data_IF_592741283915
#
_entry.id   IF_592741283915
#
_cell.length_a   1.000
_cell.length_b   1.000
_cell.length_c   1.000
_cell.angle_alpha   90.00
_cell.angle_beta   90.00
_cell.angle_gamma   90.00
#
_symmetry.space_group_name_H-M   'P 1'
#
loop_
_entity.id
_entity.type
_entity.pdbx_description
1 polymer ?
#
# COMPACT_ATOMS: atom_id res chain seq x y z
N UNK A 1 -6.31 12.17 -2.50
CA UNK A 1 -6.66 10.99 -1.95
C UNK A 1 -7.65 10.74 -2.53
N UNK A 2 -8.81 11.55 -3.22
CA UNK A 2 -10.21 10.86 -3.68
C UNK A 2 -10.29 11.44 -5.65
N UNK A 3 -9.92 12.23 -5.69
CA UNK A 3 -9.41 12.66 -7.18
C UNK A 3 -8.34 11.40 -7.68
N UNK A 4 -7.37 10.97 -7.18
CA UNK A 4 -6.67 9.73 -7.75
C UNK A 4 -7.57 8.58 -7.85
N UNK A 5 -8.12 8.25 -6.83
CA UNK A 5 -8.54 7.06 -6.77
C UNK A 5 -9.91 7.02 -7.83
N UNK A 6 -10.25 8.15 -8.45
CA UNK A 6 -11.48 8.75 -9.09
C UNK A 6 -10.86 8.33 -10.53
N UNK A 7 -9.20 8.91 -10.73
CA UNK A 7 -8.78 8.56 -12.01
C UNK A 7 -8.05 7.28 -11.91
N UNK A 8 -8.13 6.53 -10.78
CA UNK A 8 -7.18 4.74 -11.21
C UNK A 8 -8.87 4.28 -11.60
N UNK A 9 -10.18 4.86 -11.31
CA UNK A 9 -11.43 3.76 -11.61
C UNK A 9 -11.58 3.84 -12.91
N UNK A 10 -11.40 5.61 -13.56
CA UNK A 10 -11.56 5.93 -14.79
C UNK A 10 -10.65 5.06 -16.00
N UNK A 11 -9.70 5.07 -15.46
CA UNK A 11 -8.70 4.14 -16.43
C UNK A 11 -8.96 3.06 -16.36
N UNK A 12 -9.24 2.31 -15.08
CA UNK A 12 -9.81 0.72 -15.72
C UNK A 12 -10.92 0.75 -16.34
N UNK A 13 -11.87 1.74 -16.26
CA UNK A 13 -13.25 1.43 -16.99
C UNK A 13 -12.77 1.65 -18.67
N UNK A 14 -11.63 2.95 -18.83
CA UNK A 14 -11.21 2.86 -20.54
C UNK A 14 -10.92 2.16 -20.75
N UNK A 15 -9.96 1.15 -20.16
CA UNK A 15 -8.64 0.53 -20.39
C UNK A 15 -9.20 -1.35 -20.15
N UNK A 16 -10.40 -1.47 -20.61
CA UNK A 16 -10.67 -3.10 -20.69
C UNK A 16 -10.20 -3.65 -21.46
N UNK A 17 -9.54 -3.84 -22.48
CA UNK A 17 -9.26 -4.48 -23.74
C UNK A 17 -7.86 -3.80 -24.01
N UNK A 18 -6.96 -5.24 -24.48
CA UNK A 18 -6.10 -4.74 -25.13
C UNK A 18 -4.64 -5.36 -24.10
N UNK A 19 -3.12 -4.80 -24.81
CA UNK A 19 -2.15 -5.02 -24.37
C UNK A 19 -1.93 -4.00 -22.81
N UNK A 20 -2.86 -2.81 -22.63
CA UNK A 20 -2.22 -2.18 -21.56
C UNK A 20 -3.46 -2.53 -20.58
N UNK A 21 -4.29 -3.19 -20.94
CA UNK A 21 -5.24 -3.85 -20.00
C UNK A 21 -4.28 -5.10 -19.33
N UNK A 22 -3.48 -6.07 -19.64
CA UNK A 22 -3.09 -7.23 -19.18
C UNK A 22 -1.72 -6.45 -18.69
N UNK A 23 -1.16 -5.39 -18.80
CA UNK A 23 -0.18 -4.18 -17.98
C UNK A 23 -1.18 -3.89 -16.46
N UNK A 24 -1.81 -2.91 -17.07
CA UNK A 24 -2.74 -2.76 -15.52
C UNK A 24 -2.92 -3.73 -14.54
N UNK A 25 -3.81 -5.32 -14.55
CA UNK A 25 -3.78 -6.45 -14.21
C UNK A 25 -2.25 -7.02 -13.74
N UNK A 26 -1.77 -7.28 -14.07
CA UNK A 26 -0.03 -7.52 -13.71
C UNK A 26 -0.04 -7.15 -12.39
N UNK A 27 -0.08 -5.19 -12.64
CA UNK A 27 0.45 -4.34 -11.60
C UNK A 27 -0.19 -4.20 -10.52
N UNK A 28 -1.84 -4.95 -10.95
CA UNK A 28 -2.32 -4.81 -9.86
C UNK A 28 -3.10 -6.00 -9.01
N UNK A 29 -2.38 -7.04 -9.81
CA UNK A 29 -2.22 -8.46 -8.61
C UNK A 29 -0.60 -8.40 -7.87
N UNK A 30 -0.03 -7.92 -8.58
CA UNK A 30 1.41 -7.16 -7.62
C UNK A 30 1.07 -6.64 -6.61
N UNK A 31 0.56 -5.27 -6.63
CA UNK A 31 0.13 -4.86 -5.57
C UNK A 31 -0.78 -5.29 -4.34
N UNK A 32 -1.64 -6.04 -5.07
CA UNK A 32 -2.07 -6.73 -4.20
C UNK A 32 -1.58 -7.20 -3.24
N UNK A 33 -0.72 -8.63 -3.99
CA UNK A 33 0.18 -9.30 -3.17
C UNK A 33 0.87 -8.71 -2.42
N UNK A 34 1.54 -7.61 -2.85
CA UNK A 34 2.89 -7.02 -1.86
C UNK A 34 1.92 -6.19 -0.55
N UNK A 35 0.68 -5.51 -1.24
CA UNK A 35 0.12 -5.54 0.73
C UNK A 35 -0.56 -6.41 1.19
N UNK A 36 -0.77 -7.36 0.82
CA UNK A 36 -1.23 -8.94 2.02
C UNK A 36 0.08 -8.95 2.26
N UNK A 37 1.02 -9.81 1.73
CA UNK A 37 2.34 -9.82 2.54
C UNK A 37 2.61 -8.75 3.22
N UNK A 38 2.88 -7.35 2.92
CA UNK A 38 3.41 -6.14 4.11
C UNK A 38 2.45 -6.35 5.60
N UNK A 39 1.33 -6.91 5.14
CA UNK A 39 -0.32 -6.87 6.12
C UNK A 39 -0.05 -8.01 7.25
N UNK A 40 0.20 -9.21 6.41
CA UNK A 40 0.73 -10.64 6.98
C UNK A 40 1.71 -9.81 7.89
N UNK A 41 3.21 -10.18 7.89
CA UNK A 41 4.24 -9.41 8.30
C UNK A 41 4.21 -8.76 9.38
N UNK A 42 3.39 -7.69 9.30
CA UNK A 42 2.55 -6.14 10.34
C UNK A 42 1.95 -6.90 11.39
N UNK A 43 0.57 -7.95 10.96
CA UNK A 43 0.22 -8.18 12.10
C UNK A 43 1.24 -9.41 12.55
N UNK A 44 1.88 -10.47 12.51
CA UNK A 44 2.70 -11.14 13.19
C UNK A 44 3.72 -10.66 13.89
N UNK A 45 4.31 -9.66 13.55
CA UNK A 45 4.83 -8.52 15.00
C UNK A 45 4.33 -8.47 15.75
N UNK A 46 2.89 -7.74 15.26
CA UNK A 46 1.90 -7.32 16.44
C UNK A 46 1.79 -7.79 17.43
N UNK A 47 1.26 -9.38 16.46
CA UNK A 47 1.02 -10.17 17.29
C UNK A 47 2.21 -11.10 18.54
N UNK A 48 2.98 -10.88 18.15
CA UNK A 48 4.68 -11.49 19.25
C UNK A 48 4.62 -10.16 20.04
N UNK A 49 4.64 -9.21 19.69
CA UNK A 49 4.50 -7.92 20.56
C UNK A 49 3.86 -8.03 21.69
N UNK A 50 2.84 -7.82 21.44
CA UNK A 50 1.45 -7.92 22.54
C UNK A 50 1.03 -9.22 23.06
N UNK A 51 1.36 -10.35 22.64
CA UNK A 51 1.55 -11.84 23.38
C UNK A 51 2.85 -11.69 24.40
N UNK A 52 3.72 -11.27 24.23
CA UNK A 52 5.15 -11.21 25.13
C UNK A 52 5.06 -10.97 26.67
N UNK A 53 4.00 -10.06 26.83
CA UNK A 53 3.59 -9.73 28.35
C UNK A 53 2.50 -10.78 29.14
N UNK A 54 2.31 -11.41 27.99
CA UNK A 54 1.03 -12.75 28.42
C UNK A 54 1.87 -13.77 28.80
N UNK A 55 2.81 -14.67 27.73
CA UNK A 55 3.53 -15.52 28.09
C UNK A 55 4.45 -15.18 29.53
N UNK A 56 5.23 -13.55 29.57
CA UNK A 56 6.22 -13.76 30.85
C UNK A 56 4.94 -14.25 32.22
N UNK A 57 4.15 -13.56 31.90
CA UNK A 57 3.21 -13.16 33.08
C UNK A 57 3.08 -14.90 33.65
N UNK A 58 2.27 -15.86 32.27
CA UNK A 58 2.05 -17.35 32.91
C UNK A 58 3.58 -17.68 33.02
N UNK A 59 4.57 -17.80 32.63
CA UNK A 59 5.72 -18.44 33.00
C UNK A 59 6.18 -18.12 34.44
N UNK A 60 5.98 -16.81 34.64
CA UNK A 60 6.61 -16.62 36.34
C UNK A 60 5.50 -16.81 37.19
N UNK A 61 4.29 -16.99 36.68
CA UNK A 61 3.40 -18.02 37.50
C UNK A 61 3.68 -19.57 37.96
N UNK A 62 4.14 -19.86 37.19
CA UNK A 62 4.46 -21.56 36.82
C UNK A 62 5.49 -21.60 37.96
N UNK A 63 6.45 -20.93 38.05
CA UNK A 63 7.82 -21.05 38.40
C UNK A 63 7.32 -20.93 40.20
N UNK A 64 8.02 -21.90 41.01
CA UNK A 64 8.46 -22.11 42.72
C UNK A 64 8.75 -20.76 43.02
N UNK A 65 8.56 -19.50 43.08
CA UNK A 65 9.27 -18.51 43.70
C UNK A 65 8.70 -18.28 44.91
N UNK A 66 8.85 -19.07 46.01
CA UNK A 66 8.95 -18.48 47.27
C UNK A 66 9.20 -17.10 47.90
N UNK A 67 8.76 -16.06 47.45
CA UNK A 67 8.93 -14.26 47.70
C UNK A 67 7.98 -13.64 47.49
N UNK A 68 6.95 -12.49 47.52
CA UNK A 68 6.15 -11.65 47.35
C UNK A 68 7.33 -10.92 46.06
N UNK A 69 6.59 -11.64 45.12
CA UNK A 69 7.46 -10.36 43.87
C UNK A 69 5.88 -10.00 43.25
N UNK A 70 5.16 -9.02 43.41
CA UNK A 70 4.52 -7.96 42.39
C UNK A 70 5.02 -7.64 41.51
N UNK A 71 4.23 -8.48 40.60
CA UNK A 71 4.27 -8.98 39.01
C UNK A 71 4.38 -7.09 38.80
N UNK A 72 5.51 -7.08 38.26
CA UNK A 72 6.00 -5.95 37.32
C UNK A 72 5.70 -6.19 36.01
N UNK A 73 4.08 -5.62 35.65
CA UNK A 73 4.02 -5.42 34.68
C UNK A 73 4.74 -4.95 33.39
N UNK A 74 5.06 -5.02 32.00
CA UNK A 74 5.57 -4.72 31.22
C UNK A 74 5.42 -3.31 30.98
N UNK A 75 3.86 -2.50 31.02
CA UNK A 75 3.44 -2.00 31.23
C UNK A 75 3.15 -1.01 32.74
N UNK A 76 4.06 0.00 33.35
CA UNK A 76 3.81 -0.10 34.68
C UNK A 76 2.82 1.46 34.47
N UNK A 77 1.66 1.16 34.31
CA UNK A 77 0.73 2.45 33.71
C UNK A 77 -0.30 2.23 35.02
N UNK A 78 0.60 3.69 35.73
CA UNK A 78 -0.35 4.27 36.78
C UNK A 78 -1.52 4.38 36.72
N UNK A 79 -2.95 3.73 36.41
CA UNK A 79 -3.64 3.79 36.40
C UNK A 79 -4.48 3.63 37.83
N UNK A 80 -5.50 5.18 37.41
CA UNK A 80 -6.77 5.03 38.67
C UNK A 80 -7.33 3.49 38.59
N UNK A 81 -7.39 2.37 38.04
CA UNK A 81 -7.79 1.31 38.36
C UNK A 81 -6.82 -0.16 38.62
N UNK A 82 -6.79 -0.76 39.11
CA UNK A 82 -6.48 -2.28 40.23
C UNK A 82 -6.10 -2.49 38.88
N UNK A 83 -4.87 -3.38 38.64
CA UNK A 83 -3.92 -3.61 37.17
C UNK A 83 -4.45 -5.24 37.39
N UNK A 84 -4.28 -5.99 38.74
CA UNK A 84 -4.05 -6.75 38.56
C UNK A 84 -5.71 -7.70 39.05
N UNK A 85 -6.35 -6.97 39.30
CA UNK A 85 -8.37 -7.22 38.93
C UNK A 85 -8.52 -7.08 37.68
N UNK A 86 -7.74 -6.21 36.58
CA UNK A 86 -8.17 -5.71 35.43
C UNK A 86 -7.78 -6.49 34.37
N UNK A 87 -6.45 -7.32 34.67
CA UNK A 87 -5.19 -7.55 33.66
C UNK A 87 -5.32 -8.15 32.32
N UNK A 88 -6.72 -9.13 32.24
CA UNK A 88 -6.80 -9.62 31.20
C UNK A 88 -8.14 -8.88 30.44
N UNK A 89 -8.73 -7.93 31.28
CA UNK A 89 -9.84 -6.80 30.44
C UNK A 89 -8.59 -6.07 29.69
N UNK A 90 -7.89 -5.55 30.34
CA UNK A 90 -6.74 -4.72 29.78
C UNK A 90 -5.80 -4.92 28.58
N UNK A 91 -5.21 -6.09 29.07
CA UNK A 91 -4.81 -6.59 27.93
C UNK A 91 -5.58 -7.32 26.27
N UNK A 92 -7.15 -7.85 26.52
CA UNK A 92 -7.78 -7.48 25.59
C UNK A 92 -8.21 -6.22 24.58
N UNK A 93 -8.39 -4.98 25.78
CA UNK A 93 -8.50 -3.88 24.86
C UNK A 93 -6.92 -3.30 24.74
N UNK A 94 -5.75 -3.60 25.07
CA UNK A 94 -4.79 -3.09 24.17
C UNK A 94 -4.61 -4.45 23.03
N UNK A 95 -4.72 -5.40 22.81
CA UNK A 95 -4.93 -6.49 21.63
C UNK A 95 -5.62 -5.24 20.38
N UNK A 96 -6.52 -5.43 21.09
CA UNK A 96 -7.67 -4.72 19.97
C UNK A 96 -7.02 -3.36 19.69
N UNK A 97 -6.65 -2.34 20.58
CA UNK A 97 -6.17 -1.46 20.15
C UNK A 97 -4.98 -1.23 18.80
N UNK A 98 -3.78 -2.74 19.23
CA UNK A 98 -2.85 -2.26 18.07
C UNK A 98 -3.52 -3.05 17.29
N UNK A 99 -4.36 -3.70 17.36
CA UNK A 99 -5.03 -4.12 15.96
C UNK A 99 -5.41 -3.18 15.02
N UNK A 100 -6.31 -2.08 15.71
CA UNK A 100 -6.85 -1.20 15.13
C UNK A 100 -5.61 -0.16 14.50
N UNK A 101 -4.75 -0.02 15.52
CA UNK A 101 -3.65 0.49 14.57
C UNK A 101 -3.13 0.14 13.47
N UNK A 102 -2.55 -1.33 13.47
CA UNK A 102 -2.04 -1.60 12.57
C UNK A 102 -2.79 -1.49 10.89
N UNK A 103 -4.19 -1.46 11.43
CA UNK A 103 -5.15 -1.81 10.18
C UNK A 103 -4.92 -0.51 9.79
N UNK A 104 -5.27 0.88 10.38
CA UNK A 104 -4.80 2.25 9.76
C UNK A 104 -3.58 2.26 9.31
N UNK A 105 -2.82 1.74 9.68
CA UNK A 105 -1.02 2.14 9.05
C UNK A 105 -1.39 1.24 7.36
N UNK A 106 -1.83 -0.04 7.54
CA UNK A 106 -1.66 -0.86 6.66
C UNK A 106 -2.61 -0.21 5.42
N UNK A 107 -3.82 0.28 5.96
CA UNK A 107 -4.57 1.24 5.04
C UNK A 107 -3.88 2.05 4.46
N UNK A 108 -3.19 3.17 5.19
CA UNK A 108 -2.67 3.91 4.83
C UNK A 108 -1.19 3.72 3.54
N UNK A 109 -0.74 2.80 3.92
CA UNK A 109 0.66 2.68 3.30
C UNK A 109 0.18 1.49 2.16
N UNK A 110 -1.06 0.85 2.29
CA UNK A 110 -1.39 -0.03 1.00
C UNK A 110 -2.22 0.86 -0.23
N UNK A 111 -2.95 2.18 0.18
CA UNK A 111 -3.38 2.94 -0.58
C UNK A 111 -2.07 3.66 -1.38
N UNK A 112 -0.78 3.68 -0.60
CA UNK A 112 0.33 4.23 -1.24
C UNK A 112 0.90 3.84 -2.11
N UNK A 113 1.12 2.26 -2.29
CA UNK A 113 1.36 0.94 -2.57
C UNK A 113 0.75 1.02 -4.08
N UNK A 114 -0.93 1.17 -4.00
CA UNK A 114 -1.79 0.94 -4.57
C UNK A 114 -1.58 2.27 -6.23
N UNK A 115 -1.05 3.32 -5.54
CA UNK A 115 -1.20 4.60 -6.04
C UNK A 115 0.08 4.54 -7.04
N UNK A 116 1.08 4.66 -6.19
CA UNK A 116 2.80 3.84 -7.17
C UNK A 116 2.52 3.06 -8.40
N UNK A 117 1.77 1.73 -8.08
CA UNK A 117 2.16 0.81 -8.69
C UNK A 117 0.76 0.84 -9.88
N UNK A 118 -0.12 1.87 -9.74
CA UNK A 118 -1.03 2.30 -10.72
C UNK A 118 0.32 3.26 -11.72
N UNK A 119 0.38 4.47 -11.10
CA UNK A 119 1.74 5.08 -11.66
C UNK A 119 2.32 4.06 -12.89
N UNK A 120 3.43 3.71 -12.61
CA UNK A 120 4.01 2.61 -12.34
C UNK A 120 3.56 1.49 -14.01
N UNK A 121 2.70 1.46 -13.91
CA UNK A 121 1.44 0.39 -15.07
C UNK A 121 1.13 0.91 -16.28
N UNK A 122 0.59 2.84 -16.23
CA UNK A 122 0.65 4.15 -16.83
C UNK A 122 1.74 3.71 -17.54
N UNK A 123 3.31 4.24 -16.67
CA UNK A 123 4.41 4.76 -17.54
C UNK A 123 5.16 3.22 -18.59
N UNK A 124 4.97 2.14 -17.84
CA UNK A 124 4.90 0.48 -18.54
C UNK A 124 3.67 0.63 -19.77
N UNK A 125 2.97 1.07 -19.74
CA UNK A 125 1.72 1.32 -21.19
C UNK A 125 2.06 2.12 -22.08
N UNK A 126 3.11 3.18 -21.59
CA UNK A 126 3.38 4.40 -22.47
C UNK A 126 4.48 3.79 -23.25
N UNK A 127 5.40 3.06 -22.53
CA UNK A 127 6.92 2.25 -22.92
C UNK A 127 6.52 1.83 -24.40
N UNK A 128 5.63 0.25 -23.86
CA UNK A 128 4.99 -0.24 -24.60
C UNK A 128 4.51 -0.11 -25.89
N UNK A 129 3.58 1.20 -25.95
CA UNK A 129 3.71 2.25 -26.90
C UNK A 129 4.34 2.30 -27.83
N UNK A 130 5.79 2.66 -26.87
CA UNK A 130 6.39 3.64 -27.92
C UNK A 130 7.43 2.55 -28.81
N UNK A 131 7.55 1.24 -27.85
CA UNK A 131 8.70 -0.07 -28.60
C UNK A 131 7.85 -0.38 -29.42
N UNK A 132 6.64 -0.65 -29.26
CA UNK A 132 5.76 -1.19 -30.80
C UNK A 132 5.73 -0.29 -31.84
N UNK A 133 6.00 1.06 -31.85
CA UNK A 133 6.16 2.11 -33.10
C UNK A 133 8.12 2.05 -33.17
N UNK A 134 9.31 1.37 -32.73
CA UNK A 134 10.28 1.19 -32.90
C UNK A 134 10.22 0.16 -33.95
N UNK A 135 9.73 -1.10 -33.02
CA UNK A 135 9.58 -2.66 -34.06
C UNK A 135 8.61 -2.63 -35.34
N UNK A 136 7.91 -1.75 -35.93
CA UNK A 136 7.14 -1.45 -37.45
C UNK A 136 8.18 -0.31 -37.80
N UNK A 137 8.78 -1.08 -38.99
CA UNK A 137 9.24 -0.47 -39.61
C UNK A 137 8.33 0.83 -40.99
N UNK A 138 8.09 1.65 -40.09
CA UNK A 138 7.43 3.35 -40.75
C UNK A 138 8.14 4.37 -41.11
N UNK A 139 9.60 3.47 -41.39
CA UNK A 139 10.22 4.95 -42.15
C UNK A 139 9.58 5.11 -43.44
N UNK A 140 8.03 5.14 -43.76
CA UNK A 140 7.34 5.82 -44.97
C UNK A 140 7.78 7.07 -44.81
N UNK A 141 8.70 7.24 -45.95
CA UNK A 141 9.22 8.53 -46.76
C UNK A 141 9.03 9.56 -46.46
N UNK A 142 7.40 9.77 -46.70
CA UNK A 142 6.82 10.84 -46.15
C UNK A 142 5.20 10.57 -45.93
N UNK A 143 5.10 11.23 -44.19
CA UNK A 143 3.90 10.53 -44.11
C UNK A 143 2.97 11.88 -43.90
N UNK A 144 1.45 11.90 -44.03
CA UNK A 144 0.42 12.70 -44.45
C UNK A 144 0.16 13.01 -43.14
N UNK A 145 0.43 14.01 -42.39
CA UNK A 145 -0.08 14.12 -40.87
C UNK A 145 -1.42 13.64 -40.38
N UNK A 146 -2.47 13.36 -41.32
CA UNK A 146 -3.52 13.35 -41.05
C UNK A 146 -4.01 11.81 -40.86
N UNK A 147 -3.19 10.85 -41.51
CA UNK A 147 -3.30 9.78 -41.98
C UNK A 147 -1.83 8.56 -41.07
N UNK A 148 -1.20 9.66 -39.91
CA UNK A 148 -0.30 9.02 -40.20
C UNK A 148 -0.23 8.46 -38.25
N UNK A 149 -0.56 7.12 -38.47
CA UNK A 149 -0.99 5.95 -36.56
C UNK A 149 0.36 6.25 -36.33
N UNK A 150 1.85 6.38 -36.56
CA UNK A 150 2.71 6.83 -35.35
C UNK A 150 2.52 8.12 -34.99
N UNK A 151 2.16 9.31 -35.42
CA UNK A 151 1.76 10.17 -34.99
C UNK A 151 1.22 10.64 -34.26
N UNK A 152 -0.28 10.08 -34.26
CA UNK A 152 -1.36 9.81 -33.07
C UNK A 152 -1.12 8.95 -31.76
N UNK A 153 -0.26 8.32 -31.87
CA UNK A 153 0.25 7.58 -31.19
C UNK A 153 1.10 8.29 -30.04
N UNK A 154 1.92 8.75 -30.46
CA UNK A 154 3.17 9.74 -30.00
C UNK A 154 2.33 10.78 -29.57
N UNK A 155 1.44 11.68 -30.14
CA UNK A 155 0.54 12.40 -29.36
C UNK A 155 0.18 11.82 -27.96
N UNK A 156 -0.63 10.87 -28.32
CA UNK A 156 -1.30 9.76 -27.14
C UNK A 156 -0.60 9.82 -26.19
N UNK A 157 1.07 9.12 -26.60
CA UNK A 157 2.05 8.62 -25.55
C UNK A 157 2.26 10.57 -24.51
N UNK A 158 2.63 11.69 -25.34
CA UNK A 158 2.70 12.48 -24.37
C UNK A 158 1.61 12.96 -23.79
N UNK A 159 0.47 13.04 -24.02
CA UNK A 159 -0.46 13.70 -23.50
C UNK A 159 -0.76 12.86 -22.24
N UNK A 160 -0.77 11.41 -22.18
CA UNK A 160 -0.50 10.32 -21.17
C UNK A 160 0.52 10.53 -20.10
N UNK A 161 1.84 11.29 -20.78
CA UNK A 161 2.76 10.82 -19.77
C UNK A 161 3.13 12.68 -19.13
N UNK A 162 2.18 13.78 -19.36
CA UNK A 162 1.76 14.50 -18.99
C UNK A 162 0.64 14.63 -17.92
N UNK A 163 -0.41 13.56 -18.22
CA UNK A 163 -0.81 13.12 -17.63
C UNK A 163 -0.60 12.77 -15.73
N UNK A 164 -0.35 11.58 -16.17
CA UNK A 164 1.16 10.46 -15.56
C UNK A 164 1.72 11.69 -14.19
N UNK A 165 2.20 12.34 -14.91
CA UNK A 165 3.43 13.46 -13.91
C UNK A 165 2.73 14.04 -13.13
N UNK A 166 1.41 15.13 -14.02
CA UNK A 166 0.39 15.46 -12.70
C UNK A 166 -0.08 14.48 -11.31
N UNK A 167 -0.48 13.27 -12.11
CA UNK A 167 -0.79 12.40 -10.17
C UNK A 167 0.29 12.02 -9.90
N UNK A 168 1.54 12.15 -10.28
CA UNK A 168 2.30 11.99 -9.36
C UNK A 168 2.87 13.10 -8.60
N UNK A 169 2.33 14.64 -8.92
CA UNK A 169 3.19 15.67 -8.34
C UNK A 169 2.00 16.08 -7.13
N UNK A 170 0.70 15.29 -7.39
CA UNK A 170 -0.33 15.42 -6.64
C UNK A 170 -0.41 14.15 -5.77
N UNK A 171 0.23 13.12 -5.74
CA UNK A 171 0.97 12.04 -4.65
C UNK A 171 1.49 12.36 -3.91
N UNK A 172 3.09 12.93 -4.57
CA UNK A 172 3.97 13.70 -3.69
C UNK A 172 3.54 14.90 -2.66
N UNK A 173 2.59 15.60 -2.91
CA UNK A 173 1.96 16.86 -2.62
C UNK A 173 1.30 15.77 -0.92
N UNK A 174 0.90 15.06 -1.70
CA UNK A 174 -0.25 14.47 -0.43
C UNK A 174 0.97 13.33 0.66
N UNK A 175 2.18 12.95 -0.03
CA UNK A 175 3.04 12.52 1.21
C UNK A 175 3.56 13.34 1.76
N UNK A 176 3.80 14.47 1.27
CA UNK A 176 4.37 15.61 2.52
C UNK A 176 3.73 16.23 3.53
N UNK A 177 2.47 15.98 2.94
CA UNK A 177 1.29 16.67 4.46
C UNK A 177 1.23 15.36 5.24
N UNK A 178 1.57 13.94 5.15
CA UNK A 178 1.43 13.43 5.76
C UNK A 178 2.33 12.77 6.80
N UNK A 179 3.66 13.67 6.23
CA UNK A 179 4.79 13.45 7.38
C UNK A 179 4.94 14.92 8.17
N UNK A 180 4.27 16.01 7.73
CA UNK A 180 4.46 16.99 8.62
C UNK A 180 3.00 16.57 9.41
#
# INVERSE_FOLDING_TARGET
MKDLLEHIKETWETTQVGPENEILQNYGEQSKTLIIKYASILYIMGGFYTTMPVIVSRLYSLLPTNETYTARYLFRVEHVLDVEKYFNLLMLHAFVGIFFLISVWIAADGMFILCTQHVCALFEGIRYNMERLQGSDFMTVEPNIADDEAYHIIIGCIKSYKRVLKLVLVTSLNVEIHVA
#
